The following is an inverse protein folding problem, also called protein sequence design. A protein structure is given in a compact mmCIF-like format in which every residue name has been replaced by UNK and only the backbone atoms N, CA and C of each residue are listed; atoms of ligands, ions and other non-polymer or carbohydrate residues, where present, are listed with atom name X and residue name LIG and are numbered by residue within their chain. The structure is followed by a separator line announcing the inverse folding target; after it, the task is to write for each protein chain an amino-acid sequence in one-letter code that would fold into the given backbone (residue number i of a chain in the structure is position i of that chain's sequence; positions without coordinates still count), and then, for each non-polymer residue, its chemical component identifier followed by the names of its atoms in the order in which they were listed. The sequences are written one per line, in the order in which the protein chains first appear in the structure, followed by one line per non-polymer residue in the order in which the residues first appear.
data_IF_276202038769
#
_entry.id   IF_276202038769
#
_cell.length_a   1.000
_cell.length_b   1.000
_cell.length_c   1.000
_cell.angle_alpha   90.00
_cell.angle_beta   90.00
_cell.angle_gamma   90.00
#
_symmetry.space_group_name_H-M   'P 1'
#
loop_
_entity.id
_entity.type
_entity.pdbx_description
1 polymer ?
#
# COMPACT_ATOMS: atom_id res chain seq x y z
N UNK A 1 5.05 -1.13 8.74
CA UNK A 1 4.46 0.07 9.43
C UNK A 1 2.80 -0.34 9.36
N UNK A 2 2.41 0.71 10.19
CA UNK A 2 0.85 0.81 10.24
C UNK A 2 0.09 1.73 9.37
N UNK A 3 -0.96 1.83 8.83
CA UNK A 3 -1.62 2.66 7.96
C UNK A 3 -3.31 2.79 8.51
N UNK A 4 -3.43 4.04 9.06
CA UNK A 4 -4.80 4.43 9.88
C UNK A 4 -5.35 4.88 8.88
N UNK A 5 -6.75 4.03 8.62
CA UNK A 5 -7.92 4.53 7.95
C UNK A 5 -8.95 5.09 8.50
N UNK A 6 -9.23 6.22 8.29
CA UNK A 6 -10.56 6.57 9.78
C UNK A 6 -11.65 6.88 9.11
N UNK A 7 -12.48 5.98 9.04
CA UNK A 7 -14.33 6.81 8.59
C UNK A 7 -15.07 6.86 9.71
N UNK A 8 -15.54 7.84 9.53
CA UNK A 8 -17.12 8.38 10.49
C UNK A 8 -16.10 8.21 12.12
N UNK A 9 -15.17 9.11 12.18
CA UNK A 9 -15.12 9.05 13.66
C UNK A 9 -14.19 7.75 14.39
N UNK A 10 -14.14 6.71 13.48
CA UNK A 10 -13.38 5.52 14.05
C UNK A 10 -12.17 5.39 13.06
N UNK A 11 -11.28 4.91 13.63
CA UNK A 11 -9.98 4.51 13.15
C UNK A 11 -9.59 2.92 12.70
N UNK A 12 -9.48 2.48 11.94
CA UNK A 12 -8.73 0.99 11.91
C UNK A 12 -7.76 0.96 11.24
N UNK A 13 -6.91 -0.13 11.41
CA UNK A 13 -5.76 -0.37 11.08
C UNK A 13 -5.03 -1.38 10.09
N UNK A 14 -4.33 -1.15 9.15
CA UNK A 14 -3.53 -1.99 8.41
C UNK A 14 -2.27 -1.92 8.46
N UNK A 15 -1.91 -3.38 8.67
CA UNK A 15 -0.12 -3.56 9.01
C UNK A 15 0.22 -3.91 7.45
N UNK A 16 1.48 -2.85 7.24
CA UNK A 16 2.31 -3.68 6.18
C UNK A 16 3.53 -4.05 6.16
N UNK A 17 4.01 -4.99 5.31
CA UNK A 17 5.86 -4.73 5.20
C UNK A 17 6.26 -4.01 3.92
N UNK A 18 6.99 -3.84 4.06
CA UNK A 18 7.59 -3.32 3.20
C UNK A 18 8.09 -3.93 1.47
N UNK A 19 7.26 -3.52 0.34
CA UNK A 19 7.53 -4.30 -0.75
C UNK A 19 8.75 -4.11 -1.47
N UNK A 20 9.46 -5.71 -1.41
CA UNK A 20 10.56 -5.55 -2.07
C UNK A 20 10.74 -5.36 -3.89
N UNK A 21 11.84 -5.38 -4.23
CA UNK A 21 11.93 -4.78 -5.56
C UNK A 21 10.99 -5.77 -6.71
N UNK A 22 11.19 -7.29 -5.84
CA UNK A 22 10.44 -8.46 -6.40
C UNK A 22 8.83 -7.80 -6.78
N UNK A 23 8.33 -7.27 -5.46
CA UNK A 23 6.84 -7.42 -5.50
C UNK A 23 6.87 -5.89 -5.95
N UNK A 24 7.68 -5.17 -6.46
CA UNK A 24 7.36 -3.83 -7.63
C UNK A 24 7.73 -3.83 -8.85
N UNK A 25 8.24 -4.85 -9.30
CA UNK A 25 8.55 -5.49 -10.74
C UNK A 25 7.20 -6.16 -10.96
N UNK A 26 6.65 -7.26 -10.09
CA UNK A 26 5.27 -8.15 -10.42
C UNK A 26 4.40 -6.71 -10.54
N UNK A 27 4.10 -6.18 -9.50
CA UNK A 27 3.36 -4.87 -9.35
C UNK A 27 2.99 -3.96 -10.97
N UNK A 28 4.70 -3.23 -10.83
CA UNK A 28 4.64 -2.67 -12.45
C UNK A 28 4.58 -3.37 -13.17
N UNK A 29 4.54 -4.50 -13.82
CA UNK A 29 4.64 -5.45 -14.69
C UNK A 29 2.90 -5.12 -15.03
N UNK A 30 2.34 -5.84 -14.08
CA UNK A 30 0.83 -5.93 -14.37
C UNK A 30 -0.41 -4.15 -14.13
N UNK A 31 1.00 -3.07 -13.53
CA UNK A 31 0.15 -1.58 -13.78
C UNK A 31 0.14 -1.14 -15.15
N UNK A 32 1.43 -1.85 -16.45
CA UNK A 32 0.79 -1.46 -17.66
C UNK A 32 -0.40 -1.63 -18.41
N UNK A 33 -1.03 -2.48 -18.06
CA UNK A 33 -2.18 -2.97 -18.25
C UNK A 33 -3.26 -2.72 -17.57
N UNK A 34 -3.36 -2.44 -16.19
CA UNK A 34 -4.16 -2.66 -15.19
C UNK A 34 -4.02 -2.47 -14.24
N UNK A 35 -3.57 -0.64 -13.79
CA UNK A 35 -3.55 -0.38 -12.79
C UNK A 35 -3.94 -0.53 -11.33
N UNK A 36 -5.49 -1.00 -11.66
CA UNK A 36 -6.50 -1.73 -10.39
C UNK A 36 -5.70 -2.78 -9.82
N UNK A 37 -5.52 -3.83 -10.48
CA UNK A 37 -5.21 -5.21 -10.43
C UNK A 37 -3.30 -4.96 -9.65
N UNK A 38 -2.77 -4.33 -10.28
CA UNK A 38 -1.45 -3.78 -10.04
C UNK A 38 -1.72 -3.26 -8.29
N UNK A 39 -1.96 -2.10 -7.95
CA UNK A 39 -2.88 -1.89 -6.58
C UNK A 39 -3.18 -3.49 -5.80
N UNK A 40 -4.09 -4.11 -5.98
CA UNK A 40 -4.69 -5.43 -5.89
C UNK A 40 -3.44 -6.44 -5.14
N UNK A 41 -2.83 -6.80 -6.36
CA UNK A 41 -1.23 -7.40 -5.70
C UNK A 41 -0.34 -6.89 -4.93
N UNK A 42 0.01 -5.71 -4.96
CA UNK A 42 0.33 -4.77 -3.84
C UNK A 42 0.03 -4.91 -2.87
N UNK A 43 -1.41 -4.84 -2.64
CA UNK A 43 -1.91 -5.15 -1.37
C UNK A 43 -1.77 -6.48 -0.46
N UNK A 44 -1.97 -7.27 -1.08
CA UNK A 44 -1.59 -8.69 -0.86
C UNK A 44 -0.85 -9.25 -0.50
N UNK A 45 -0.10 -8.53 -1.52
CA UNK A 45 1.61 -8.85 -0.91
C UNK A 45 2.57 -8.74 0.06
N UNK A 46 2.07 -7.28 0.26
CA UNK A 46 2.57 -6.66 1.56
C UNK A 46 1.70 -6.53 2.55
N UNK A 47 -0.02 -6.75 2.67
CA UNK A 47 -0.72 -6.61 4.05
C UNK A 47 0.30 -8.01 4.84
N UNK A 48 0.07 -7.67 6.02
CA UNK A 48 0.60 -8.60 7.22
C UNK A 48 -0.84 -8.67 8.21
N UNK A 49 -1.44 -7.82 8.51
CA UNK A 49 -2.54 -8.05 9.46
C UNK A 49 -3.43 -6.94 8.83
N UNK A 50 -4.86 -7.02 8.66
CA UNK A 50 -5.96 -5.64 8.94
C UNK A 50 -6.86 -6.06 9.94
N UNK A 51 -7.68 -5.06 10.09
CA UNK A 51 -9.25 -4.59 10.93
C UNK A 51 -10.32 -5.67 9.73
N UNK A 52 -11.21 -6.40 10.43
CA UNK A 52 -12.19 -6.92 9.30
C UNK A 52 -12.98 -5.80 8.78
N UNK A 53 -13.15 -4.63 9.20
CA UNK A 53 -13.94 -3.82 8.40
C UNK A 53 -12.86 -2.88 7.75
N UNK A 54 -11.91 -3.35 7.23
CA UNK A 54 -10.86 -3.52 5.82
C UNK A 54 -11.12 -4.42 5.19
N UNK A 55 -11.12 -5.44 5.65
CA UNK A 55 -10.86 -6.61 5.18
C UNK A 55 -11.74 -6.93 3.98
N UNK A 56 -12.92 -6.66 4.70
CA UNK A 56 -14.72 -6.91 3.66
C UNK A 56 -14.76 -5.42 2.36
N UNK A 57 -14.11 -4.59 3.03
CA UNK A 57 -14.35 -2.96 1.96
C UNK A 57 -12.88 -2.76 0.66
N UNK A 58 -12.89 -3.42 0.00
CA UNK A 58 -12.39 -2.72 -1.74
C UNK A 58 -12.08 -1.16 -1.31
N UNK A 59 -12.62 -0.20 -1.26
CA UNK A 59 -12.20 1.15 -1.01
C UNK A 59 -11.69 1.18 0.30
N UNK A 60 -11.16 0.61 1.38
CA UNK A 60 -10.49 0.94 2.46
C UNK A 60 -9.42 0.15 2.23
N UNK A 61 -9.32 -0.92 1.49
CA UNK A 61 -7.80 -1.62 1.41
C UNK A 61 -7.48 -0.54 -0.11
N UNK A 62 -8.24 -0.02 -0.38
CA UNK A 62 -7.00 0.96 -1.55
C UNK A 62 -6.90 1.84 -0.77
N UNK A 63 -8.05 2.85 0.15
CA UNK A 63 -7.05 3.68 1.01
C UNK A 63 -6.11 3.39 2.09
N UNK A 64 -6.09 1.75 2.54
CA UNK A 64 -4.72 1.63 3.49
C UNK A 64 -3.63 1.38 2.37
N UNK A 65 -3.47 1.19 1.30
CA UNK A 65 -2.70 1.23 0.05
C UNK A 65 -1.58 2.57 -0.19
N UNK A 66 -3.21 3.57 -0.23
CA UNK A 66 -2.50 5.00 -0.50
C UNK A 66 -1.67 5.27 0.75
N UNK A 67 -2.08 5.09 2.10
CA UNK A 67 -0.57 5.18 3.34
C UNK A 67 0.16 4.26 2.83
N UNK A 68 0.38 3.03 2.47
CA UNK A 68 1.63 2.57 1.63
C UNK A 68 2.41 3.26 0.90
N UNK A 69 1.84 3.98 0.13
CA UNK A 69 2.59 4.41 -1.05
C UNK A 69 2.81 5.78 -0.71
N UNK A 70 2.13 6.87 0.13
CA UNK A 70 2.82 7.91 0.93
C UNK A 70 4.14 7.70 1.84
N UNK A 71 4.03 6.95 2.52
CA UNK A 71 5.55 6.08 2.97
C UNK A 71 6.32 5.88 2.50
N UNK A 72 6.35 4.91 1.30
CA UNK A 72 7.57 5.01 0.30
C UNK A 72 7.60 6.83 -0.32
N UNK A 73 6.91 7.33 -0.54
CA UNK A 73 6.64 9.06 -0.96
C UNK A 73 7.74 9.57 -0.34
N UNK A 74 7.17 9.22 1.09
CA UNK A 74 8.50 10.07 2.46
C UNK A 74 10.28 10.12 2.48
N UNK A 75 10.33 8.74 1.69
CA UNK A 75 12.22 8.70 1.37
C UNK A 75 12.02 9.95 0.30
N UNK A 76 13.10 11.09 0.84
CA UNK A 76 13.68 11.99 -0.22
C UNK A 76 15.35 11.64 -0.45
N UNK A 77 15.05 11.22 -1.57
CA UNK A 77 16.80 11.11 -1.96
C UNK A 77 17.11 12.18 -2.66
N UNK A 78 18.37 12.88 -2.20
CA UNK A 78 19.33 13.93 -2.78
C UNK A 78 20.40 13.32 -3.40
N UNK A 79 20.84 13.14 -4.66
CA UNK A 79 22.48 12.86 -5.23
C UNK A 79 23.03 14.02 -5.16
N UNK A 80 24.48 14.20 -4.30
CA UNK A 80 25.11 14.86 -4.32
C UNK A 80 26.39 14.43 -5.38
N UNK A 81 26.17 15.00 -6.25
CA UNK A 81 27.96 14.92 -7.44
C UNK A 81 28.95 14.85 -6.19
N UNK A 82 29.64 13.50 -6.61
CA UNK A 82 31.03 13.58 -5.75
C UNK A 82 32.05 14.46 -6.90
#
# INVERSE_FOLDING_TARGET
MIVDVVQGGTTYNAIFKEPTFAILEATGSIGKNNEIKAGIALYENCVLAVDKEIEGRDFAKLKALEGLAQHMKSFDVSVKNL
#
